data_IF_925826869515
#
_entry.id   IF_925826869515
#
_cell.length_a   1.000
_cell.length_b   1.000
_cell.length_c   1.000
_cell.angle_alpha   90.00
_cell.angle_beta   90.00
_cell.angle_gamma   90.00
#
_symmetry.space_group_name_H-M   'P 1'
#
loop_
_entity.id
_entity.type
_entity.pdbx_description
1 polymer ?
#
# COMPACT_ATOMS: atom_id res chain seq x y z
N UNK A 1 -13.43 40.65 25.00
CA UNK A 1 -12.63 39.29 24.90
C UNK A 1 -13.90 38.43 24.49
N UNK A 2 -14.22 38.31 23.12
CA UNK A 2 -15.11 37.98 22.44
C UNK A 2 -15.19 36.32 22.49
N UNK A 3 -16.19 35.85 22.76
CA UNK A 3 -16.59 34.33 23.03
C UNK A 3 -16.60 34.02 21.50
N UNK A 4 -15.16 33.39 21.38
CA UNK A 4 -15.55 32.03 20.30
C UNK A 4 -15.36 30.95 20.69
N UNK A 5 -16.85 30.80 20.97
CA UNK A 5 -17.66 29.26 20.73
C UNK A 5 -17.49 28.42 19.79
N UNK A 6 -17.03 27.14 20.06
CA UNK A 6 -17.25 26.47 19.12
C UNK A 6 -18.04 26.09 18.28
N UNK A 7 -18.99 26.66 18.00
CA UNK A 7 -20.22 26.56 17.16
C UNK A 7 -19.63 27.63 16.39
N UNK A 8 -19.23 28.66 16.59
CA UNK A 8 -18.84 29.79 15.37
C UNK A 8 -17.16 29.50 14.92
N UNK A 9 -16.71 28.36 15.39
CA UNK A 9 -15.73 27.86 14.82
C UNK A 9 -15.78 26.98 13.72
N UNK A 10 -16.96 25.96 13.95
CA UNK A 10 -17.79 24.84 13.18
C UNK A 10 -18.25 25.77 11.82
N UNK A 11 -19.46 26.68 12.19
CA UNK A 11 -19.85 27.39 11.27
C UNK A 11 -18.41 27.99 10.55
N UNK A 12 -17.54 28.63 10.80
CA UNK A 12 -16.58 29.25 9.93
C UNK A 12 -16.07 28.42 9.01
N UNK A 13 -15.39 27.18 9.80
CA UNK A 13 -14.59 26.11 9.26
C UNK A 13 -15.66 25.60 7.82
N UNK A 14 -16.80 25.03 8.51
CA UNK A 14 -18.08 24.52 7.44
C UNK A 14 -18.12 26.01 6.25
N UNK A 15 -18.53 26.55 6.57
CA UNK A 15 -18.23 28.16 5.38
C UNK A 15 -17.10 28.32 4.65
N UNK A 16 -16.08 28.25 5.40
CA UNK A 16 -14.69 28.37 4.39
C UNK A 16 -14.34 26.90 3.31
N UNK A 17 -14.34 25.91 4.18
CA UNK A 17 -14.66 24.66 3.45
C UNK A 17 -15.72 24.41 2.27
N UNK A 18 -16.81 25.07 2.59
CA UNK A 18 -17.71 25.11 1.41
C UNK A 18 -17.52 26.03 0.95
N UNK A 19 -17.38 27.04 1.09
CA UNK A 19 -16.47 28.37 -0.30
C UNK A 19 -15.22 27.47 -1.42
N UNK A 20 -14.33 26.85 -0.33
CA UNK A 20 -13.23 26.40 -1.13
C UNK A 20 -13.86 25.24 -2.04
N UNK A 21 -14.66 24.54 -1.81
CA UNK A 21 -15.55 23.30 -2.53
C UNK A 21 -16.12 24.08 -3.43
N UNK A 22 -17.18 25.38 -3.53
CA UNK A 22 -17.87 25.60 -4.23
C UNK A 22 -17.07 26.54 -5.06
N UNK A 23 -15.88 27.52 -4.73
CA UNK A 23 -15.24 28.10 -5.76
C UNK A 23 -14.15 27.11 -6.35
N UNK A 24 -13.89 25.83 -6.39
CA UNK A 24 -13.51 25.15 -6.92
C UNK A 24 -14.33 24.90 -8.74
N UNK A 25 -15.71 24.55 -8.12
CA UNK A 25 -16.88 24.07 -9.01
C UNK A 25 -17.06 25.30 -9.67
N UNK A 26 -16.67 26.31 -9.49
CA UNK A 26 -16.89 27.65 -10.76
C UNK A 26 -15.83 28.16 -11.04
N UNK A 27 -14.70 27.81 -10.77
CA UNK A 27 -13.93 28.23 -11.47
C UNK A 27 -13.76 27.29 -12.88
N UNK A 28 -13.94 27.67 -13.74
CA UNK A 28 -14.16 26.57 -15.35
C UNK A 28 -12.21 26.88 -15.89
N UNK A 29 -11.38 27.33 -15.45
CA UNK A 29 -10.11 27.41 -15.46
C UNK A 29 -9.46 25.94 -14.77
N UNK A 30 -10.11 25.71 -13.97
CA UNK A 30 -9.88 24.19 -13.01
C UNK A 30 -10.27 22.73 -13.96
N UNK A 31 -10.61 23.20 -15.56
CA UNK A 31 -11.05 22.49 -16.47
C UNK A 31 -9.68 22.58 -17.38
N UNK A 32 -8.71 21.83 -16.56
CA UNK A 32 -7.58 21.87 -17.32
C UNK A 32 -7.55 21.34 -19.11
N UNK A 33 -7.17 21.95 -19.83
CA UNK A 33 -6.71 20.96 -20.57
C UNK A 33 -5.68 20.03 -20.80
N UNK A 34 -5.93 18.85 -21.21
CA UNK A 34 -5.59 17.50 -21.33
C UNK A 34 -4.50 17.32 -20.86
N UNK A 35 -3.28 18.15 -19.78
CA UNK A 35 -2.60 17.74 -19.61
C UNK A 35 -1.90 17.14 -18.33
N UNK A 36 -1.08 16.93 -17.40
CA UNK A 36 -0.91 16.47 -15.99
C UNK A 36 -2.01 16.54 -15.09
N UNK A 37 -2.53 16.08 -14.47
CA UNK A 37 -3.91 17.23 -13.69
C UNK A 37 -3.17 17.70 -12.55
N UNK A 38 -3.55 18.85 -12.42
CA UNK A 38 -3.05 19.83 -11.76
C UNK A 38 -3.98 19.00 -9.53
N UNK A 39 -3.00 19.50 -8.63
CA UNK A 39 -3.87 19.04 -7.41
C UNK A 39 -4.54 20.76 -7.26
N UNK A 40 -5.10 20.28 -6.00
CA UNK A 40 -5.73 21.32 -5.63
C UNK A 40 -4.60 22.68 -5.35
N UNK A 41 -5.50 23.84 -5.33
CA UNK A 41 -4.53 25.15 -5.71
C UNK A 41 -4.17 25.00 -4.17
N UNK A 42 -2.24 25.61 -4.08
CA UNK A 42 -1.97 25.56 -2.43
C UNK A 42 -1.38 24.67 -2.12
N UNK A 43 -1.47 23.40 -2.65
CA UNK A 43 -0.92 22.30 -2.39
C UNK A 43 0.17 21.81 -3.68
N UNK A 44 1.37 21.15 -2.73
CA UNK A 44 1.41 20.90 -1.01
C UNK A 44 1.99 22.67 -0.18
N UNK A 45 1.27 22.30 0.68
CA UNK A 45 1.68 23.65 1.66
C UNK A 45 3.04 23.92 1.87
N UNK A 46 3.62 22.46 1.57
CA UNK A 46 5.65 22.99 1.91
C UNK A 46 6.20 22.31 0.87
N UNK A 47 7.25 22.61 0.86
CA UNK A 47 8.01 21.49 -0.22
C UNK A 47 8.24 20.36 -0.17
N UNK A 48 7.67 19.66 -1.14
CA UNK A 48 7.55 17.97 -0.65
C UNK A 48 9.04 17.82 -1.07
N UNK A 49 9.48 16.57 -0.28
CA UNK A 49 10.93 15.60 -0.45
C UNK A 49 10.70 14.55 -1.58
N UNK A 50 9.61 14.08 -0.81
CA UNK A 50 8.57 12.73 -1.63
C UNK A 50 8.07 13.00 -3.15
N UNK A 51 8.37 12.81 -4.47
CA UNK A 51 7.73 13.39 -5.48
C UNK A 51 6.80 11.88 -5.47
N UNK A 52 6.74 10.59 -5.20
CA UNK A 52 6.26 9.50 -5.36
C UNK A 52 6.34 8.98 -3.84
N UNK A 53 5.32 7.86 -3.93
CA UNK A 53 5.20 6.99 -3.08
C UNK A 53 5.11 5.67 -3.17
N UNK A 54 5.83 4.35 -3.02
CA UNK A 54 5.40 2.97 -3.10
C UNK A 54 5.22 2.14 -1.63
N UNK A 55 3.82 2.02 -1.45
CA UNK A 55 3.38 1.05 -0.06
C UNK A 55 3.23 -0.25 -0.69
N UNK A 56 4.20 -0.70 -0.04
CA UNK A 56 4.38 -2.37 0.48
C UNK A 56 3.50 -2.61 1.29
N UNK A 57 2.41 -3.96 1.03
CA UNK A 57 0.90 -3.31 2.18
C UNK A 57 1.14 -5.54 1.93
N UNK A 58 1.33 -5.82 3.40
CA UNK A 58 1.31 -7.12 3.15
C UNK A 58 -0.16 -7.46 4.72
N UNK A 59 -0.94 -7.64 3.99
CA UNK A 59 -2.77 -7.89 4.46
C UNK A 59 -2.36 -9.51 5.18
N UNK A 60 -2.78 -9.77 6.31
CA UNK A 60 -2.81 -10.93 7.05
C UNK A 60 -2.19 -10.07 8.36
N UNK A 61 -1.43 -9.19 9.06
CA UNK A 61 -1.10 -9.04 9.90
C UNK A 61 0.61 -10.00 10.47
N UNK A 62 1.49 -9.05 9.40
CA UNK A 62 2.97 -10.13 9.45
C UNK A 62 3.20 -10.22 11.05
N UNK A 63 3.29 -11.11 11.25
CA UNK A 63 4.34 -11.85 12.65
C UNK A 63 5.65 -10.27 13.09
N UNK A 64 5.68 -9.26 13.62
CA UNK A 64 6.69 -8.11 14.51
C UNK A 64 7.59 -9.27 14.82
N UNK A 65 6.74 -9.61 15.65
CA UNK A 65 7.97 -10.43 16.93
C UNK A 65 8.80 -11.32 16.39
N UNK A 66 7.94 -12.02 14.95
CA UNK A 66 8.82 -12.92 14.39
C UNK A 66 9.98 -12.40 13.60
N UNK A 67 9.97 -10.85 12.75
CA UNK A 67 10.27 -10.35 11.74
C UNK A 67 11.66 -9.07 12.27
N UNK A 68 10.91 -8.39 12.33
CA UNK A 68 11.69 -7.04 13.29
C UNK A 68 11.82 -6.76 14.62
N UNK A 69 10.88 -7.50 15.59
CA UNK A 69 10.84 -6.81 17.11
C UNK A 69 11.45 -7.99 17.84
N UNK A 70 12.77 -8.03 17.96
CA UNK A 70 13.36 -9.56 18.74
C UNK A 70 13.23 -8.97 20.13
N UNK A 71 12.56 -9.86 21.08
CA UNK A 71 12.36 -10.18 22.29
C UNK A 71 12.73 -10.95 22.96
N UNK A 72 14.17 -10.98 23.58
CA UNK A 72 15.36 -12.20 23.96
C UNK A 72 14.69 -12.60 25.06
N UNK A 73 13.57 -12.24 26.19
CA UNK A 73 12.95 -12.31 27.43
C UNK A 73 11.82 -13.64 26.79
N UNK A 74 11.13 -13.55 25.99
CA UNK A 74 10.66 -15.10 25.09
C UNK A 74 11.21 -15.73 25.21
N UNK A 75 12.04 -15.99 25.20
CA UNK A 75 13.04 -17.12 25.45
C UNK A 75 12.90 -17.71 26.81
N UNK A 76 12.98 -17.04 27.99
CA UNK A 76 13.15 -17.79 29.14
C UNK A 76 11.60 -18.03 29.60
N UNK A 77 10.90 -17.51 28.57
CA UNK A 77 9.47 -18.05 29.58
C UNK A 77 8.77 -18.75 28.21
N UNK A 78 9.40 -19.38 27.08
CA UNK A 78 8.59 -20.28 26.50
C UNK A 78 7.91 -21.17 26.70
N UNK A 79 6.55 -21.11 26.71
CA UNK A 79 5.79 -22.50 26.97
C UNK A 79 5.78 -22.67 28.42
N UNK A 80 5.81 -21.19 28.99
CA UNK A 80 5.16 -21.15 30.14
C UNK A 80 4.26 -20.25 29.59
N UNK A 81 2.80 -20.05 31.05
CA UNK A 81 1.82 -19.86 31.18
C UNK A 81 1.55 -18.19 30.86
N UNK A 82 1.03 -17.22 29.69
CA UNK A 82 1.09 -16.07 29.85
C UNK A 82 0.37 -15.29 31.19
N UNK A 83 1.50 -14.19 32.02
CA UNK A 83 1.19 -13.88 33.42
C UNK A 83 -0.18 -13.35 33.24
N UNK A 84 -1.42 -13.31 33.95
CA UNK A 84 -2.45 -13.00 34.40
C UNK A 84 -2.66 -11.26 34.23
N UNK A 85 -1.42 -10.74 34.98
CA UNK A 85 -1.30 -9.42 34.86
C UNK A 85 -1.16 -8.32 33.69
N UNK A 86 -0.50 -9.43 33.19
CA UNK A 86 -0.08 -9.12 31.69
C UNK A 86 -1.52 -9.83 30.73
N UNK A 87 -2.35 -10.57 31.48
CA UNK A 87 -3.46 -10.98 30.08
C UNK A 87 -4.63 -10.03 30.75
N UNK A 88 -4.82 -9.76 31.93
CA UNK A 88 -5.91 -8.89 32.25
C UNK A 88 -5.98 -7.48 31.76
N UNK A 89 -7.04 -7.01 30.98
CA UNK A 89 -7.37 -5.91 30.40
C UNK A 89 -6.98 -6.01 29.05
N UNK A 90 -6.48 -7.19 28.24
CA UNK A 90 -6.77 -7.47 27.01
C UNK A 90 -7.70 -7.87 26.19
N UNK A 91 -7.88 -7.18 25.04
CA UNK A 91 -9.30 -7.50 24.24
C UNK A 91 -8.52 -8.77 23.36
N UNK A 92 -9.26 -10.44 23.98
CA UNK A 92 -9.01 -11.41 23.36
C UNK A 92 -9.86 -11.61 22.07
N UNK A 93 -9.62 -11.84 20.84
CA UNK A 93 -10.27 -12.20 19.67
C UNK A 93 -11.06 -13.67 19.89
N UNK A 94 -12.56 -13.15 18.87
CA UNK A 94 -13.28 -14.56 18.68
C UNK A 94 -12.44 -15.87 18.95
N UNK A 95 -11.29 -15.97 18.39
CA UNK A 95 -10.60 -17.28 18.09
C UNK A 95 -10.02 -18.00 19.29
N UNK A 96 -9.31 -17.05 19.71
CA UNK A 96 -8.60 -17.47 21.55
C UNK A 96 -9.41 -17.23 22.53
N UNK A 97 -10.94 -16.89 22.70
CA UNK A 97 -11.57 -16.74 23.63
C UNK A 97 -12.02 -17.95 24.39
N UNK A 98 -11.83 -19.15 23.50
CA UNK A 98 -12.50 -20.31 23.74
C UNK A 98 -10.73 -21.36 24.44
N UNK A 99 -9.63 -20.19 24.80
CA UNK A 99 -8.47 -21.28 24.69
C UNK A 99 -8.81 -21.23 26.07
N UNK A 100 -8.10 -22.30 26.37
CA UNK A 100 -7.92 -23.06 28.23
C UNK A 100 -6.11 -22.08 28.99
N UNK A 101 -5.25 -22.10 27.49
CA UNK A 101 -3.90 -21.44 28.10
C UNK A 101 -3.42 -20.96 27.25
N UNK A 102 -2.64 -20.26 27.36
CA UNK A 102 -1.66 -18.99 26.40
C UNK A 102 0.02 -19.39 26.88
N UNK A 103 0.55 -20.42 26.42
CA UNK A 103 1.93 -20.20 26.32
C UNK A 103 2.01 -19.38 25.70
N UNK A 104 3.61 -18.23 26.26
CA UNK A 104 4.34 -17.61 25.48
C UNK A 104 5.09 -18.58 24.92
N UNK A 105 5.53 -17.86 23.48
CA UNK A 105 6.19 -18.56 22.70
C UNK A 105 7.47 -17.47 21.81
N UNK A 106 8.75 -17.52 22.09
CA UNK A 106 9.67 -17.37 21.05
C UNK A 106 9.47 -17.55 20.10
N UNK A 107 10.29 -16.67 18.99
CA UNK A 107 10.72 -17.07 17.38
C UNK A 107 11.51 -18.25 17.64
N UNK A 108 11.40 -18.72 16.35
CA UNK A 108 11.45 -20.35 16.14
C UNK A 108 13.35 -19.81 15.06
N UNK A 109 13.33 -18.62 14.93
CA UNK A 109 14.47 -18.16 13.83
C UNK A 109 15.67 -17.20 15.03
N UNK A 110 16.57 -16.89 14.33
CA UNK A 110 17.76 -16.53 14.58
C UNK A 110 17.32 -15.11 14.27
N UNK A 111 17.70 -14.13 15.30
CA UNK A 111 18.03 -12.83 15.16
C UNK A 111 19.15 -12.39 15.58
N UNK A 112 19.96 -11.35 14.58
CA UNK A 112 21.18 -10.71 14.92
C UNK A 112 21.39 -9.49 14.62
N UNK A 113 22.18 -8.59 14.59
CA UNK A 113 22.59 -7.35 14.55
C UNK A 113 23.32 -6.51 13.01
N UNK A 114 22.66 -5.87 12.46
CA UNK A 114 23.12 -5.23 11.22
C UNK A 114 23.04 -3.98 11.35
N UNK A 115 23.83 -3.53 10.40
CA UNK A 115 24.05 -2.55 9.85
C UNK A 115 25.24 -1.43 10.84
N UNK A 116 25.04 -0.17 10.77
CA UNK A 116 26.22 0.48 11.77
C UNK A 116 25.62 0.94 13.05
N UNK A 117 24.20 0.76 13.15
CA UNK A 117 23.00 1.18 14.31
C UNK A 117 22.77 -0.32 15.18
N UNK A 118 23.81 -1.39 14.46
CA UNK A 118 23.41 -2.69 15.28
C UNK A 118 21.60 -2.94 15.14
N UNK A 119 20.93 -2.54 14.15
CA UNK A 119 19.62 -3.21 13.97
C UNK A 119 19.41 -4.65 14.20
N UNK A 120 18.64 -5.38 15.28
CA UNK A 120 17.57 -6.46 15.29
C UNK A 120 16.94 -6.57 14.12
N UNK A 121 17.38 -8.01 13.38
CA UNK A 121 16.75 -8.49 12.06
C UNK A 121 16.82 -9.90 12.20
N UNK A 122 16.06 -10.64 11.65
CA UNK A 122 15.61 -11.81 11.89
C UNK A 122 16.56 -12.15 10.22
N UNK A 123 17.66 -13.11 11.22
CA UNK A 123 18.76 -13.55 9.94
C UNK A 123 18.37 -14.30 8.72
N UNK A 124 17.60 -15.49 9.62
CA UNK A 124 16.63 -16.28 8.29
C UNK A 124 15.79 -16.01 8.24
N UNK A 125 15.07 -15.47 8.13
CA UNK A 125 13.70 -14.88 7.14
C UNK A 125 14.00 -13.63 6.49
N UNK A 126 15.04 -13.45 6.93
CA UNK A 126 15.26 -11.57 5.99
C UNK A 126 16.18 -11.04 6.01
N UNK A 127 17.45 -12.08 5.07
CA UNK A 127 18.80 -11.66 4.83
C UNK A 127 19.02 -10.54 3.84
N UNK A 128 18.32 -10.81 2.95
CA UNK A 128 18.42 -9.33 2.06
C UNK A 128 17.89 -8.34 2.53
N UNK A 129 16.96 -8.11 3.51
CA UNK A 129 16.55 -6.72 4.41
C UNK A 129 17.40 -6.56 5.12
N UNK A 130 18.43 -7.71 6.06
CA UNK A 130 19.30 -7.10 6.99
C UNK A 130 20.31 -6.49 6.04
N UNK A 131 20.83 -6.72 4.78
CA UNK A 131 21.83 -6.34 3.98
C UNK A 131 21.57 -4.00 3.60
N UNK A 132 20.44 -4.00 4.02
CA UNK A 132 19.41 -2.46 3.68
C UNK A 132 19.14 -1.82 4.67
N UNK A 133 19.25 -2.23 6.50
CA UNK A 133 18.81 -1.84 7.36
C UNK A 133 19.87 -0.24 7.58
N UNK A 134 20.62 -0.32 6.99
CA UNK A 134 21.11 1.34 7.12
C UNK A 134 20.53 2.22 6.30
N UNK A 135 19.90 1.81 5.45
CA UNK A 135 18.86 2.77 4.42
C UNK A 135 17.27 2.60 5.06
N UNK A 136 16.71 2.01 5.82
CA UNK A 136 15.77 2.33 6.39
C UNK A 136 15.29 2.76 7.82
N UNK A 137 14.29 3.22 8.18
CA UNK A 137 13.69 3.43 9.31
C UNK A 137 12.44 2.43 9.85
N UNK A 138 13.34 1.64 11.27
CA UNK A 138 12.12 0.90 11.63
C UNK A 138 11.18 1.28 12.64
N UNK A 139 10.01 0.79 12.34
CA UNK A 139 8.71 1.96 13.70
C UNK A 139 8.61 0.78 14.08
N UNK A 140 8.49 0.12 15.34
CA UNK A 140 8.08 -1.13 16.67
C UNK A 140 6.90 -0.70 16.91
N UNK A 141 6.85 0.99 17.15
CA UNK A 141 5.45 1.01 18.12
C UNK A 141 4.13 1.87 17.36
N UNK A 142 3.81 1.06 16.34
CA UNK A 142 2.66 1.23 15.50
C UNK A 142 1.46 0.77 16.42
N UNK A 143 0.07 1.08 16.22
CA UNK A 143 -0.79 0.87 17.05
C UNK A 143 -2.37 0.53 16.26
N UNK A 144 -3.20 -0.05 16.47
CA UNK A 144 -4.43 -0.17 16.14
C UNK A 144 -5.57 -0.38 16.63
N UNK A 145 -6.95 0.11 16.88
CA UNK A 145 -7.59 -0.46 17.93
C UNK A 145 -8.78 -1.97 17.08
N UNK A 146 -8.46 -1.98 15.86
CA UNK A 146 -9.02 -2.82 15.03
C UNK A 146 -7.97 -4.47 15.22
N UNK A 147 -9.12 -5.44 15.78
CA UNK A 147 -8.48 -6.69 15.90
C UNK A 147 -8.96 -7.91 14.86
N UNK A 148 -9.28 -7.45 13.99
CA UNK A 148 -10.12 -7.89 12.83
C UNK A 148 -9.46 -7.55 11.15
N UNK A 149 -9.35 -8.42 10.44
CA UNK A 149 -8.56 -8.03 8.79
C UNK A 149 -9.19 -6.83 8.12
N UNK A 150 -10.65 -7.43 8.13
CA UNK A 150 -11.39 -6.12 6.90
C UNK A 150 -11.38 -5.11 7.71
N UNK A 151 -12.03 -4.63 9.33
CA UNK A 151 -11.84 -3.10 9.53
C UNK A 151 -10.39 -3.10 9.82
N UNK A 152 -9.33 -3.21 10.05
CA UNK A 152 -7.89 -2.91 10.45
C UNK A 152 -7.39 -2.93 8.76
N UNK A 153 -7.60 -3.63 7.71
CA UNK A 153 -7.22 -2.86 6.38
C UNK A 153 -8.01 -2.17 5.83
N UNK A 154 -9.24 -1.70 6.11
CA UNK A 154 -9.61 -0.72 5.87
C UNK A 154 -9.48 0.90 6.53
N UNK A 155 -8.72 0.59 7.85
CA UNK A 155 -8.67 1.35 8.81
C UNK A 155 -7.50 2.17 8.34
N UNK A 156 -5.77 1.56 8.18
CA UNK A 156 -4.75 1.88 7.55
C UNK A 156 -4.85 2.37 6.20
N UNK A 157 -6.06 2.01 5.42
CA UNK A 157 -6.08 2.13 3.75
C UNK A 157 -6.82 3.65 3.86
N UNK A 158 -7.88 3.94 4.51
CA UNK A 158 -8.88 4.94 4.71
C UNK A 158 -8.90 6.04 6.12
N UNK A 159 -7.88 5.70 6.95
CA UNK A 159 -8.07 6.72 8.20
C UNK A 159 -9.17 6.18 9.08
N UNK A 160 -10.57 5.47 8.61
CA UNK A 160 -11.54 4.69 9.49
C UNK A 160 -11.82 3.39 9.25
N UNK A 161 -12.42 2.88 10.28
CA UNK A 161 -12.99 1.33 10.29
C UNK A 161 -13.91 0.60 9.08
N UNK A 162 -14.93 1.86 9.30
CA UNK A 162 -16.42 1.58 8.14
C UNK A 162 -16.28 2.12 6.76
N UNK A 163 -16.29 1.23 6.08
CA UNK A 163 -16.10 1.06 4.25
C UNK A 163 -16.66 2.92 4.47
N UNK A 164 -16.66 3.50 2.68
CA UNK A 164 -17.21 4.39 2.10
C UNK A 164 -15.96 6.19 2.06
N UNK A 165 -14.51 6.04 3.00
CA UNK A 165 -14.23 6.75 2.84
C UNK A 165 -13.18 6.83 1.55
N UNK A 166 -12.63 7.64 1.21
CA UNK A 166 -11.43 7.96 0.28
C UNK A 166 -10.14 7.25 0.83
N UNK A 167 -9.74 6.30 -0.01
CA UNK A 167 -7.93 5.76 -0.14
C UNK A 167 -7.56 6.68 0.29
N UNK A 168 -6.16 6.29 1.04
CA UNK A 168 -4.56 7.25 1.06
C UNK A 168 -3.97 7.67 -0.23
N UNK A 169 -4.20 6.53 -1.74
CA UNK A 169 -4.06 6.96 -3.05
C UNK A 169 -4.98 8.02 -3.82
N UNK A 170 -5.98 7.75 -3.32
CA UNK A 170 -7.41 8.89 -3.87
C UNK A 170 -7.13 10.02 -3.01
N UNK A 171 -6.80 10.12 -1.76
CA UNK A 171 -6.23 11.89 -1.16
C UNK A 171 -4.89 12.03 -1.52
N UNK A 172 -3.93 11.80 -2.15
CA UNK A 172 -2.81 12.03 -2.48
C UNK A 172 -3.60 12.41 -4.16
N UNK A 173 -3.98 11.79 -4.93
CA UNK A 173 -4.16 11.88 -6.51
C UNK A 173 -5.32 13.14 -6.19
N UNK A 174 -6.06 12.94 -5.39
CA UNK A 174 -7.02 14.71 -5.33
C UNK A 174 -5.97 15.73 -4.67
N UNK A 175 -5.30 15.70 -3.94
CA UNK A 175 -4.50 16.78 -3.45
C UNK A 175 -3.37 17.25 -4.39
N UNK A 176 -2.81 16.17 -4.74
CA UNK A 176 -1.67 16.22 -5.55
C UNK A 176 -1.48 16.55 -6.78
N UNK A 177 -2.77 15.88 -7.20
CA UNK A 177 -2.70 15.26 -8.91
C UNK A 177 -2.24 14.53 -9.33
N UNK A 178 -1.33 14.68 -10.63
CA UNK A 178 -0.80 13.60 -11.40
C UNK A 178 0.72 14.09 -11.92
N UNK A 179 1.78 13.33 -12.10
CA UNK A 179 2.83 14.04 -12.67
C UNK A 179 2.94 13.89 -14.13
N UNK A 180 2.06 12.69 -14.27
CA UNK A 180 1.95 11.73 -15.86
C UNK A 180 0.35 12.02 -16.77
N UNK A 181 0.88 11.99 -17.68
CA UNK A 181 -0.73 12.31 -18.56
C UNK A 181 -1.16 10.89 -19.01
N UNK A 182 -0.33 10.13 -19.46
CA UNK A 182 -0.42 8.89 -19.66
C UNK A 182 -0.71 7.70 -18.92
N UNK A 183 -0.55 8.01 -17.50
CA UNK A 183 -0.63 6.69 -16.65
C UNK A 183 -1.65 7.31 -16.06
N UNK A 184 -2.37 6.58 -14.86
CA UNK A 184 -2.94 6.76 -13.41
C UNK A 184 -1.97 7.90 -12.53
N UNK A 185 -2.63 7.95 -11.82
CA UNK A 185 -1.78 8.87 -10.40
C UNK A 185 -1.80 7.57 -9.46
N UNK A 186 -2.38 7.08 -9.01
CA UNK A 186 -2.45 5.71 -8.56
C UNK A 186 -3.02 4.54 -8.99
N UNK A 187 -1.94 3.72 -8.61
CA UNK A 187 -1.90 2.34 -9.36
C UNK A 187 -1.66 1.47 -8.15
N UNK A 188 -2.77 0.28 -8.24
CA UNK A 188 -2.44 -1.42 -7.47
C UNK A 188 -2.61 -1.89 -7.91
N UNK A 189 -1.34 -3.25 -7.14
CA UNK A 189 -0.76 -4.14 -7.60
C UNK A 189 -0.93 -5.59 -6.87
N UNK A 190 -1.76 -6.57 -7.49
CA UNK A 190 -1.92 -7.90 -5.98
C UNK A 190 -1.17 -9.06 -6.55
N UNK A 191 -0.23 -9.87 -5.62
CA UNK A 191 -0.05 -10.85 -5.79
C UNK A 191 -0.28 -11.39 -4.61
N UNK A 192 0.14 -12.62 -4.43
CA UNK A 192 -0.11 -13.99 -3.20
C UNK A 192 0.51 -14.77 -2.92
N UNK A 193 0.96 -14.80 -2.07
CA UNK A 193 1.88 -15.95 -1.44
C UNK A 193 0.92 -17.35 -1.10
N UNK A 194 1.29 -18.08 -0.12
CA UNK A 194 0.95 -19.34 0.29
C UNK A 194 0.49 -20.06 1.27
N UNK A 195 0.06 -18.67 2.27
CA UNK A 195 -0.74 -18.44 3.31
C UNK A 195 -2.45 -17.91 3.20
N UNK A 196 -3.31 -18.17 4.39
CA UNK A 196 -4.55 -18.02 4.46
C UNK A 196 -4.57 -16.73 3.44
N UNK A 197 -4.95 -16.36 2.90
CA UNK A 197 -5.69 -15.11 1.79
C UNK A 197 -6.61 -14.13 2.61
N UNK A 198 -6.18 -13.08 2.80
CA UNK A 198 -7.25 -11.96 3.48
C UNK A 198 -8.16 -11.57 2.02
N UNK A 199 -9.15 -11.44 2.46
CA UNK A 199 -9.94 -10.52 1.13
C UNK A 199 -9.90 -9.21 0.54
N UNK A 200 -9.64 -8.91 -0.66
CA UNK A 200 -9.28 -7.59 -0.79
C UNK A 200 -10.88 -6.74 -1.68
N UNK A 201 -10.89 -5.88 -1.56
CA UNK A 201 -12.13 -5.44 -2.38
C UNK A 201 -11.34 -3.78 -2.50
N UNK A 202 -12.21 -3.63 -3.81
CA UNK A 202 -12.08 -2.54 -4.72
C UNK A 202 -11.92 -0.77 -3.93
N UNK A 203 -12.93 -1.11 -2.29
CA UNK A 203 -13.12 -0.12 -1.33
C UNK A 203 -11.97 0.15 -0.92
N UNK A 204 -10.87 -0.45 -0.66
CA UNK A 204 -9.28 -0.32 -0.19
C UNK A 204 -8.54 0.83 -1.05
N UNK A 205 -8.94 0.89 -2.39
CA UNK A 205 -8.14 1.90 -2.97
C UNK A 205 -9.01 2.65 -3.85
N UNK A 206 -10.63 3.08 -3.58
CA UNK A 206 -11.34 3.50 -3.82
C UNK A 206 -11.49 4.97 -3.75
N UNK A 207 -12.21 5.66 -4.36
CA UNK A 207 -12.22 7.11 -4.33
C UNK A 207 -13.18 8.20 -3.15
N UNK A 208 -13.71 6.17 -2.89
CA UNK A 208 -15.16 7.30 -1.49
C UNK A 208 -15.86 8.19 -2.14
N UNK A 209 -15.75 8.99 -1.29
CA UNK A 209 -16.95 10.35 -1.38
C UNK A 209 -16.09 11.36 -2.71
N UNK A 210 -14.65 11.03 -2.90
CA UNK A 210 -14.27 11.74 -4.22
C UNK A 210 -14.73 11.69 -4.97
N UNK A 211 -14.70 12.04 -6.90
CA UNK A 211 -14.79 11.84 -7.76
C UNK A 211 -14.19 10.71 -7.77
N UNK A 212 -14.87 9.96 -8.69
CA UNK A 212 -13.90 8.88 -8.84
C UNK A 212 -12.52 8.53 -10.08
N UNK A 213 -12.67 9.82 -10.84
CA UNK A 213 -11.10 10.30 -11.40
C UNK A 213 -9.86 9.39 -10.40
N UNK A 214 -10.29 9.91 -8.93
CA UNK A 214 -9.04 10.01 -8.35
C UNK A 214 -9.22 8.26 -7.40
N UNK A 215 -9.69 7.66 -8.53
CA UNK A 215 -9.45 5.71 -7.76
C UNK A 215 -7.92 4.96 -7.72
N UNK A 216 -7.48 4.36 -7.18
CA UNK A 216 -6.49 3.52 -7.59
C UNK A 216 -7.34 2.59 -9.34
N UNK A 217 -6.22 2.39 -9.52
CA UNK A 217 -6.44 1.24 -11.10
C UNK A 217 -5.36 0.26 -10.61
N UNK A 218 -6.58 -1.11 -10.79
CA UNK A 218 -5.96 -2.20 -10.43
C UNK A 218 -4.86 -2.68 -12.11
N UNK A 219 -3.41 -2.93 -11.60
CA UNK A 219 -2.91 -3.32 -12.30
C UNK A 219 -2.68 -5.03 -12.23
N UNK A 220 -2.68 -5.72 -13.44
CA UNK A 220 -2.13 -7.04 -13.35
C UNK A 220 -1.04 -7.28 -13.90
N UNK A 221 0.28 -8.07 -12.88
CA UNK A 221 1.09 -8.40 -13.49
C UNK A 221 1.20 -10.10 -14.22
N UNK A 222 -0.01 -10.47 -14.38
CA UNK A 222 -0.28 -11.65 -15.46
C UNK A 222 -1.09 -11.72 -16.02
N UNK A 223 -1.10 -12.08 -17.44
CA UNK A 223 -2.62 -11.71 -17.85
C UNK A 223 -2.41 -10.54 -18.97
N UNK A 224 -3.80 -9.71 -19.25
CA UNK A 224 -3.97 -8.76 -19.59
C UNK A 224 -3.65 -7.76 -18.28
N UNK A 225 -2.95 -6.98 -18.29
CA UNK A 225 -2.13 -5.96 -17.15
C UNK A 225 -3.44 -5.28 -16.78
N UNK A 226 -4.89 -4.57 -17.79
CA UNK A 226 -5.80 -4.02 -17.73
C UNK A 226 -7.06 -4.79 -18.71
N UNK A 227 -8.02 -5.31 -17.92
CA UNK A 227 -9.06 -5.85 -18.59
C UNK A 227 -9.87 -4.95 -19.47
N UNK A 228 -10.23 -5.08 -20.83
CA UNK A 228 -10.81 -4.20 -21.79
C UNK A 228 -10.21 -3.28 -22.00
N UNK A 229 -8.41 -2.93 -22.18
CA UNK A 229 -7.69 -2.21 -22.46
C UNK A 229 -7.64 -2.22 -23.99
N UNK A 230 -7.17 -3.14 -24.36
CA UNK A 230 -7.42 -3.65 -25.91
C UNK A 230 -8.67 -3.32 -26.80
N UNK A 231 -8.27 -2.96 -27.97
CA UNK A 231 -9.68 -2.82 -29.27
C UNK A 231 -9.62 -4.26 -29.34
N UNK A 232 -11.31 -4.23 -29.02
CA UNK A 232 -11.65 -5.34 -30.11
C UNK A 232 -12.27 -5.59 -31.82
N UNK A 233 -11.36 -7.00 -32.02
CA UNK A 233 -10.60 -7.31 -33.48
C UNK A 233 -12.05 -6.34 -35.01
N UNK A 234 -11.12 -5.75 -35.18
CA UNK A 234 -12.03 -4.81 -36.21
C UNK A 234 -12.47 -3.08 -36.22
N UNK A 235 -11.47 -3.07 -34.82
CA UNK A 235 -11.45 -1.58 -34.86
C UNK A 235 -10.20 -1.52 -34.06
N UNK A 236 -9.50 -0.77 -34.75
CA UNK A 236 -8.11 0.17 -35.08
C UNK A 236 -8.22 1.70 -34.32
N UNK A 237 -6.88 2.11 -34.11
CA UNK A 237 -6.24 3.02 -33.14
C UNK A 237 -7.30 4.44 -33.29
N UNK A 238 -7.27 4.39 -34.64
CA UNK A 238 -8.12 5.98 -35.32
C UNK A 238 -9.55 5.54 -35.58
N UNK A 239 -10.31 4.41 -35.60
CA UNK A 239 -11.48 4.21 -35.35
C UNK A 239 -12.10 4.53 -33.99
N UNK A 240 -11.23 3.93 -33.31
CA UNK A 240 -11.39 4.30 -31.30
C UNK A 240 -11.33 5.53 -31.20
N UNK A 241 -10.19 6.48 -31.63
CA UNK A 241 -10.58 7.62 -32.00
C UNK A 241 -11.17 8.43 -31.89
N UNK A 242 -12.12 8.48 -33.11
CA UNK A 242 -13.20 8.75 -33.29
C UNK A 242 -14.42 8.56 -32.82
N UNK A 243 -14.70 7.00 -32.18
CA UNK A 243 -15.30 6.81 -30.86
C UNK A 243 -15.55 7.40 -29.89
N UNK A 244 -13.94 7.85 -29.52
CA UNK A 244 -14.15 8.86 -28.22
C UNK A 244 -14.08 10.09 -28.36
N UNK A 245 -14.15 10.92 -29.40
CA UNK A 245 -14.49 12.30 -29.94
C UNK A 245 -15.78 12.01 -30.05
N UNK A 246 -16.52 11.44 -30.39
CA UNK A 246 -18.48 11.57 -30.60
C UNK A 246 -18.73 10.95 -29.27
N UNK A 247 -18.57 9.98 -28.60
CA UNK A 247 -18.81 10.13 -27.11
C UNK A 247 -18.32 11.61 -26.19
N UNK A 248 -17.48 12.05 -26.10
CA UNK A 248 -16.71 12.73 -26.14
C UNK A 248 -18.26 14.13 -25.83
N UNK A 249 -18.33 14.21 -27.17
CA UNK A 249 -19.71 15.39 -27.82
C UNK A 249 -20.54 14.89 -27.43
N UNK A 250 -21.32 13.71 -26.99
CA UNK A 250 -22.60 13.67 -26.46
C UNK A 250 -22.31 13.90 -24.41
N UNK A 251 -21.38 13.21 -24.34
CA UNK A 251 -21.08 13.27 -22.89
C UNK A 251 -20.82 15.32 -22.26
N UNK A 252 -20.94 16.11 -23.06
CA UNK A 252 -20.33 17.44 -22.91
C UNK A 252 -21.79 18.14 -23.49
N UNK A 253 -22.68 17.16 -24.12
CA UNK A 253 -23.87 17.92 -24.27
C UNK A 253 -24.64 17.46 -23.05
N UNK A 254 -24.33 16.31 -22.21
CA UNK A 254 -25.65 15.86 -21.05
C UNK A 254 -24.42 16.51 -19.92
N UNK A 255 -23.62 17.09 -20.00
CA UNK A 255 -22.60 17.49 -18.92
C UNK A 255 -23.33 19.35 -19.06
N UNK A 256 -23.78 19.90 -19.91
CA UNK A 256 -23.91 21.38 -20.39
C UNK A 256 -25.85 21.44 -19.95
N UNK A 257 -26.30 19.85 -19.75
CA UNK A 257 -28.20 20.24 -19.84
C UNK A 257 -28.12 19.48 -17.84
N UNK A 258 -26.89 18.83 -17.79
CA UNK A 258 -27.38 18.42 -15.86
C UNK A 258 -26.63 19.05 -15.22
N UNK A 259 -25.63 19.08 -15.57
CA UNK A 259 -24.22 19.90 -14.78
C UNK A 259 -23.87 18.57 -13.66
N UNK A 260 -23.66 17.32 -14.49
CA UNK A 260 -23.18 16.49 -13.49
C UNK A 260 -21.73 16.76 -13.27
N UNK A 261 -20.71 16.87 -12.41
CA UNK A 261 -19.35 15.85 -12.42
C UNK A 261 -18.74 15.02 -12.48
N UNK A 262 -19.74 13.95 -12.58
CA UNK A 262 -19.49 12.68 -12.87
C UNK A 262 -19.20 12.32 -14.74
N UNK A 263 -19.89 13.36 -15.36
CA UNK A 263 -20.05 13.06 -16.88
C UNK A 263 -18.68 13.96 -17.53
N UNK A 264 -17.83 14.79 -16.83
CA UNK A 264 -16.12 14.91 -16.87
C UNK A 264 -15.47 13.71 -16.65
N UNK A 265 -16.09 12.97 -15.36
CA UNK A 265 -14.95 12.25 -15.21
C UNK A 265 -14.67 10.78 -16.20
N UNK A 266 -15.85 10.90 -16.13
CA UNK A 266 -16.30 9.82 -17.41
C UNK A 266 -15.40 9.74 -18.75
N UNK A 267 -15.72 10.93 -19.47
CA UNK A 267 -14.38 11.72 -20.35
C UNK A 267 -12.88 11.48 -19.99
N UNK A 268 -12.76 12.13 -18.96
CA UNK A 268 -11.35 11.81 -18.55
C UNK A 268 -10.93 10.29 -18.69
N UNK A 269 -11.53 9.45 -18.07
CA UNK A 269 -11.12 7.89 -17.89
C UNK A 269 -11.08 7.19 -18.93
N UNK A 270 -12.50 7.77 -20.32
CA UNK A 270 -12.25 7.10 -21.14
C UNK A 270 -10.77 7.81 -22.22
N UNK A 271 -10.34 9.04 -22.07
CA UNK A 271 -9.01 9.08 -22.74
C UNK A 271 -7.59 9.19 -21.70
N UNK A 272 -7.88 9.12 -20.58
CA UNK A 272 -6.93 7.54 -19.77
C UNK A 272 -6.59 6.48 -20.28
N UNK A 273 -7.62 5.66 -20.49
CA UNK A 273 -7.94 4.15 -20.58
C UNK A 273 -7.25 4.39 -22.50
N UNK A 274 -7.25 5.35 -23.61
CA UNK A 274 -6.94 5.30 -24.38
C UNK A 274 -5.51 5.47 -24.59
N UNK A 275 -4.95 6.94 -23.99
CA UNK A 275 -3.89 6.90 -23.49
C UNK A 275 -2.59 5.73 -23.09
N UNK A 276 -3.47 4.79 -22.21
CA UNK A 276 -2.74 3.83 -21.92
C UNK A 276 -2.57 2.53 -22.67
N UNK A 277 -3.61 2.42 -23.76
CA UNK A 277 -3.22 1.26 -25.01
C UNK A 277 -1.91 1.45 -25.18
N UNK A 278 -1.19 2.27 -25.36
CA UNK A 278 0.12 2.51 -26.04
C UNK A 278 1.39 2.36 -24.68
N UNK A 279 0.77 3.03 -23.41
CA UNK A 279 2.03 2.62 -22.79
C UNK A 279 2.13 1.44 -22.27
N UNK A 280 1.09 1.00 -21.31
CA UNK A 280 0.94 -0.24 -20.41
C UNK A 280 1.52 -1.60 -21.42
N UNK A 281 1.77 -1.58 -22.41
CA UNK A 281 1.95 -2.94 -23.21
C UNK A 281 3.57 -2.95 -23.04
N UNK A 282 4.26 -1.76 -23.01
CA UNK A 282 5.84 -1.26 -23.04
C UNK A 282 6.16 -1.27 -21.75
N UNK A 283 5.27 -0.78 -20.49
CA UNK A 283 5.30 -1.05 -19.42
C UNK A 283 5.44 -2.52 -18.42
N UNK A 284 5.33 -3.12 -19.08
CA UNK A 284 5.20 -4.31 -18.46
C UNK A 284 5.77 -5.05 -19.08
N UNK A 285 6.35 -5.18 -20.47
CA UNK A 285 7.75 -6.14 -21.06
C UNK A 285 8.93 -5.65 -20.19
N UNK A 286 9.28 -6.66 -19.48
CA UNK A 286 10.41 -6.75 -18.79
C UNK A 286 11.12 -7.58 -19.47
N UNK A 287 11.45 -7.69 -20.57
CA UNK A 287 11.91 -8.75 -21.31
C UNK A 287 13.43 -8.04 -21.40
N UNK A 288 13.16 -6.52 -21.89
CA UNK A 288 14.86 -5.29 -22.06
C UNK A 288 14.71 -5.08 -20.78
N UNK A 289 14.81 -5.33 -19.33
CA UNK A 289 15.44 -5.38 -18.50
C UNK A 289 16.70 -5.75 -18.27
N UNK A 290 17.93 -5.69 -17.57
CA UNK A 290 19.09 -5.51 -17.81
C UNK A 290 19.25 -6.75 -16.91
N UNK A 291 20.04 -7.55 -16.85
CA UNK A 291 20.27 -9.32 -16.48
C UNK A 291 20.54 -8.94 -14.55
N UNK A 292 21.47 -8.03 -14.65
CA UNK A 292 21.53 -7.19 -13.04
C UNK A 292 20.20 -6.92 -12.15
N UNK A 293 19.50 -5.95 -13.34
CA UNK A 293 18.27 -5.39 -12.52
C UNK A 293 17.87 -6.44 -12.44
N UNK A 294 17.32 -7.38 -13.24
CA UNK A 294 16.17 -8.46 -12.64
C UNK A 294 16.89 -9.45 -11.38
N UNK A 295 18.04 -9.60 -11.05
CA UNK A 295 18.96 -10.09 -10.51
C UNK A 295 18.77 -9.43 -9.24
N UNK A 296 18.59 -8.09 -8.62
CA UNK A 296 18.21 -7.28 -7.59
C UNK A 296 16.68 -8.02 -7.05
N UNK A 297 15.61 -8.10 -7.19
CA UNK A 297 14.58 -8.60 -7.59
C UNK A 297 14.52 -10.43 -7.39
N UNK A 298 15.64 -10.99 -7.40
CA UNK A 298 15.40 -12.58 -7.02
C UNK A 298 14.41 -13.44 -8.35
N UNK A 299 14.66 -14.66 -8.24
CA UNK A 299 14.43 -15.58 -9.19
C UNK A 299 13.17 -15.83 -9.27
N UNK A 300 12.26 -14.80 -8.88
CA UNK A 300 10.62 -14.97 -9.50
C UNK A 300 10.52 -13.83 -10.03
N UNK A 301 11.24 -12.88 -10.33
CA UNK A 301 11.14 -11.41 -11.11
C UNK A 301 9.97 -11.85 -12.33
N UNK A 302 11.12 -12.99 -13.02
CA UNK A 302 10.46 -13.08 -14.48
C UNK A 302 8.66 -14.04 -14.49
N UNK A 303 8.52 -14.46 -13.23
CA UNK A 303 7.48 -14.86 -13.32
C UNK A 303 5.94 -14.02 -13.09
N UNK A 304 5.16 -14.05 -13.88
CA UNK A 304 3.87 -13.64 -13.82
C UNK A 304 3.01 -13.50 -12.36
N UNK A 305 2.61 -12.43 -12.03
CA UNK A 305 2.14 -12.36 -10.85
C UNK A 305 2.67 -12.06 -9.54
N UNK A 306 4.11 -12.49 -9.82
CA UNK A 306 4.96 -12.72 -8.41
C UNK A 306 4.73 -11.67 -7.49
N UNK A 307 5.21 -11.36 -6.26
CA UNK A 307 6.16 -9.76 -6.01
C UNK A 307 7.11 -9.48 -6.30
N UNK A 308 8.00 -10.40 -6.76
CA UNK A 308 9.19 -9.51 -6.99
C UNK A 308 8.81 -8.86 -8.17
N UNK A 309 8.02 -9.53 -9.33
CA UNK A 309 7.75 -8.85 -10.99
C UNK A 309 6.71 -7.68 -10.46
N UNK A 310 6.00 -7.62 -9.35
CA UNK A 310 5.35 -6.03 -8.68
C UNK A 310 6.14 -5.26 -8.28
N UNK A 311 7.09 -5.53 -7.44
CA UNK A 311 8.36 -4.62 -6.95
C UNK A 311 9.26 -3.75 -8.46
N UNK A 312 9.73 -4.61 -9.63
CA UNK A 312 10.19 -4.33 -11.14
C UNK A 312 9.18 -3.58 -11.23
N UNK A 313 8.03 -3.56 -11.70
CA UNK A 313 6.81 -2.92 -12.02
C UNK A 313 6.35 -1.46 -11.24
N UNK A 314 6.91 -1.19 -10.34
CA UNK A 314 6.13 -0.26 -9.66
C UNK A 314 8.06 0.32 -9.97
N UNK A 315 9.26 0.21 -9.75
CA UNK A 315 9.76 0.95 -10.14
C UNK A 315 9.85 1.68 -11.61
N UNK A 316 9.09 0.64 -12.40
CA UNK A 316 9.47 1.30 -14.24
C UNK A 316 8.38 2.40 -13.84
N UNK A 317 6.99 2.19 -13.13
CA UNK A 317 6.04 3.05 -13.01
C UNK A 317 6.29 4.62 -12.33
N UNK A 318 6.63 4.16 -11.02
CA UNK A 318 7.48 5.38 -10.56
C UNK A 318 8.34 6.08 -11.43
N UNK A 319 9.16 5.39 -12.31
CA UNK A 319 9.67 6.23 -13.10
C UNK A 319 9.15 7.41 -14.13
N UNK A 320 7.68 6.23 -14.68
CA UNK A 320 7.01 7.38 -15.65
C UNK A 320 6.08 8.18 -15.11
N UNK A 321 6.42 8.42 -13.77
CA UNK A 321 6.07 9.65 -13.05
C UNK A 321 4.34 9.41 -12.08
N UNK A 322 3.93 7.96 -12.25
CA UNK A 322 3.27 7.44 -11.02
C UNK A 322 3.54 7.98 -9.89
N UNK A 323 2.03 8.89 -9.54
CA UNK A 323 2.53 9.01 -7.73
C UNK A 323 2.78 8.31 -6.59
N UNK A 324 1.81 7.36 -6.76
CA UNK A 324 1.64 6.53 -5.86
C UNK A 324 1.27 4.99 -6.43
N UNK A 325 1.56 4.33 -5.73
CA UNK A 325 2.13 2.63 -6.28
C UNK A 325 1.96 1.65 -4.94
N UNK A 326 0.47 0.93 -5.37
CA UNK A 326 0.29 -0.12 -3.75
C UNK A 326 0.48 -1.33 -3.99
N UNK A 327 1.29 -2.34 -3.55
CA UNK A 327 1.36 -3.66 -3.63
C UNK A 327 1.25 -4.20 -2.81
N UNK A 328 -0.17 -5.27 -3.08
CA UNK A 328 -0.66 -5.69 -1.83
C UNK A 328 0.46 -7.84 -2.40
N UNK A 329 0.72 -8.21 -0.83
CA UNK A 329 0.95 -9.45 -1.11
C UNK A 329 0.26 -9.96 0.19
N UNK A 330 -0.79 -10.76 -0.56
CA UNK A 330 -1.35 -11.78 0.43
C UNK A 330 -1.05 -12.65 1.39
N UNK A 331 -1.20 -13.06 2.09
CA UNK A 331 -0.76 -14.79 2.51
C UNK A 331 -0.57 -14.58 3.65
N UNK A 332 -0.51 -13.53 4.92
CA UNK A 332 0.59 -13.12 6.31
C UNK A 332 -0.29 -13.92 7.51
N UNK A 333 -1.78 -13.77 7.16
CA UNK A 333 -2.72 -14.62 8.40
C UNK A 333 -2.50 -16.32 8.75
N UNK A 334 -1.41 -16.08 9.74
CA UNK A 334 -0.54 -17.78 10.25
C UNK A 334 -0.91 -17.61 11.87
N UNK A 335 -2.64 -18.25 11.89
CA UNK A 335 -3.06 -18.40 13.02
C UNK A 335 -2.34 -19.81 13.48
N UNK A 336 -1.74 -20.67 12.83
CA UNK A 336 -1.47 -22.26 12.64
C UNK A 336 -0.37 -22.27 11.84
N UNK A 337 0.73 -22.96 12.33
CA UNK A 337 1.71 -23.23 11.19
C UNK A 337 2.65 -22.44 10.68
N UNK A 338 2.92 -21.32 11.62
CA UNK A 338 3.01 -20.28 11.35
C UNK A 338 4.92 -20.46 11.35
N UNK A 339 5.43 -21.19 11.45
CA UNK A 339 6.98 -20.89 11.16
C UNK A 339 7.41 -21.52 9.65
N UNK A 340 6.77 -22.51 9.10
CA UNK A 340 6.91 -22.46 7.78
C UNK A 340 6.21 -22.09 6.97
N UNK A 341 4.91 -21.29 7.41
CA UNK A 341 4.43 -20.40 6.15
C UNK A 341 5.15 -18.80 6.48
N UNK A 342 5.56 -18.13 7.54
CA UNK A 342 6.37 -17.47 7.43
C UNK A 342 7.38 -17.15 6.61
N UNK A 343 8.20 -18.74 6.54
CA UNK A 343 9.59 -18.60 5.96
C UNK A 343 8.55 -18.65 4.13
N UNK A 344 8.14 -19.08 4.18
CA UNK A 344 7.43 -19.23 2.51
C UNK A 344 7.42 -17.31 2.10
N UNK A 345 6.51 -17.28 3.12
CA UNK A 345 6.19 -15.67 2.94
C UNK A 345 7.35 -14.45 2.60
N UNK A 346 8.51 -14.89 3.94
CA UNK A 346 9.78 -14.42 3.48
C UNK A 346 10.44 -14.24 2.22
N UNK A 347 10.51 -15.91 1.44
CA UNK A 347 10.98 -16.18 0.54
C UNK A 347 10.50 -15.20 -0.29
N UNK A 348 8.81 -15.17 -0.58
CA UNK A 348 8.27 -14.18 -1.77
C UNK A 348 9.18 -12.74 -1.34
N UNK A 349 9.39 -12.11 -0.56
CA UNK A 349 9.33 -10.28 -0.14
C UNK A 349 10.68 -10.15 0.12
N UNK A 350 11.40 -10.88 1.24
CA UNK A 350 12.58 -10.10 1.02
C UNK A 350 13.54 -9.74 0.23
N UNK A 351 14.06 -10.48 -0.29
CA UNK A 351 15.12 -9.83 -1.82
C UNK A 351 14.29 -9.28 -2.45
N UNK A 352 12.43 -9.13 -3.00
CA UNK A 352 12.42 -7.83 -3.70
C UNK A 352 11.99 -6.84 -3.39
N UNK A 353 12.01 -6.64 -1.65
CA UNK A 353 12.13 -5.65 -0.98
C UNK A 353 13.09 -4.68 -1.03
N UNK A 354 14.37 -5.40 -0.80
CA UNK A 354 15.47 -5.12 -1.00
C UNK A 354 15.97 -4.78 -2.16
N UNK A 355 15.78 -5.53 -3.27
CA UNK A 355 15.97 -5.14 -4.56
C UNK A 355 15.51 -3.60 -4.95
N UNK A 356 14.23 -3.41 -4.42
CA UNK A 356 13.64 -2.27 -4.93
C UNK A 356 14.26 -0.90 -4.20
N UNK A 357 14.92 -1.17 -2.86
CA UNK A 357 15.57 -0.33 -2.41
C UNK A 357 17.28 -0.10 -3.15
N UNK A 358 17.63 -0.93 -3.49
CA UNK A 358 18.71 -0.68 -4.55
C UNK A 358 18.78 -0.59 -5.63
N UNK A 359 17.70 -0.65 -6.51
CA UNK A 359 17.20 -0.23 -7.79
C UNK A 359 17.04 1.11 -7.97
N UNK A 360 16.49 1.69 -6.93
CA UNK A 360 15.92 2.84 -6.20
C UNK A 360 16.99 3.73 -6.53
N UNK A 361 17.81 3.68 -5.85
CA UNK A 361 19.42 4.26 -5.25
C UNK A 361 20.22 4.15 -6.51
N UNK A 362 20.49 3.30 -7.39
CA UNK A 362 21.44 2.87 -8.45
C UNK A 362 20.70 4.30 -9.54
N UNK A 363 19.55 4.16 -9.44
CA UNK A 363 18.35 5.01 -10.22
C UNK A 363 18.42 6.68 -10.17
N UNK A 364 19.17 6.94 -8.57
CA UNK A 364 18.91 8.46 -8.26
C UNK A 364 17.50 8.66 -7.91
N UNK A 365 16.78 7.59 -7.55
CA UNK A 365 15.00 7.78 -7.07
C UNK A 365 14.84 8.12 -5.70
N UNK A 366 15.95 7.55 -5.26
CA UNK A 366 15.77 7.19 -3.81
C UNK A 366 15.20 7.97 -3.23
N UNK A 367 16.16 9.46 -2.60
CA UNK A 367 16.25 10.20 -2.17
C UNK A 367 14.58 11.51 -2.62
N UNK A 368 13.78 10.81 -3.69
CA UNK A 368 12.77 11.79 -3.93
C UNK A 368 11.44 10.70 -3.82
N UNK A 369 11.56 9.31 -4.00
CA UNK A 369 10.73 8.20 -3.81
C UNK A 369 10.54 7.71 -2.10
N UNK A 370 9.13 8.07 -1.29
CA UNK A 370 9.03 7.25 -0.28
C UNK A 370 8.52 5.66 -0.12
N UNK A 371 8.77 4.91 0.20
CA UNK A 371 9.03 3.37 0.09
C UNK A 371 8.46 3.40 1.89
N UNK A 372 7.24 2.89 2.44
CA UNK A 372 6.34 2.36 3.05
C UNK A 372 6.06 0.94 3.09
N UNK A 373 6.62 0.28 4.05
CA UNK A 373 6.12 -1.25 4.56
C UNK A 373 6.00 -2.05 5.36
N UNK A 374 4.77 -2.42 5.27
CA UNK A 374 3.93 -2.89 6.49
C UNK A 374 2.94 -3.86 6.34
N UNK A 375 2.06 -3.98 7.69
CA UNK A 375 0.76 -5.17 7.47
C UNK A 375 -0.45 -3.84 8.47
N UNK A 376 -1.11 -4.45 8.93
CA UNK A 376 -2.74 -3.51 9.27
C UNK A 376 -2.69 -3.79 11.27
N UNK A 377 -1.62 -4.55 11.37
CA UNK A 377 -1.88 -5.07 13.10
C UNK A 377 -0.22 -6.21 13.15
N UNK A 378 -0.39 -6.32 14.62
CA UNK A 378 0.83 -7.19 14.63
C UNK A 378 0.31 -8.26 15.17
N UNK A 379 1.20 -9.39 16.01
CA UNK A 379 0.45 -11.09 16.41
C UNK A 379 1.08 -11.04 18.18
N UNK A 380 0.11 -11.64 18.59
CA UNK A 380 0.31 -11.87 20.10
C UNK A 380 1.57 -12.84 20.40
N UNK A 381 1.91 -12.46 21.81
CA UNK A 381 3.41 -13.45 22.50
C UNK A 381 3.18 -15.20 22.72
N UNK A 382 1.58 -15.37 22.79
CA UNK A 382 1.63 -16.57 22.87
C UNK A 382 1.10 -17.63 21.61
N UNK A 383 1.05 -18.42 21.81
CA UNK A 383 0.58 -19.31 21.02
C UNK A 383 -1.20 -19.18 20.70
N UNK A 384 -1.72 -19.12 19.69
CA UNK A 384 -2.86 -19.59 18.85
C UNK A 384 -2.92 -21.02 18.90
N UNK A 385 -3.71 -21.85 19.64
CA UNK A 385 -3.55 -23.69 20.02
C UNK A 385 -2.66 -23.81 20.08
N UNK A 386 -2.55 -25.12 19.97
CA UNK A 386 -1.33 -25.69 20.57
C UNK A 386 -0.06 -25.49 20.25
N UNK A 387 0.88 -25.65 21.31
CA UNK A 387 2.07 -25.42 21.12
C UNK A 387 2.42 -26.43 20.90
N UNK A 388 3.94 -26.35 19.81
CA UNK A 388 4.78 -28.37 19.81
C UNK A 388 6.16 -27.82 19.59
N UNK A 389 7.14 -28.56 19.70
CA UNK A 389 8.40 -28.43 19.21
C UNK A 389 8.37 -27.29 17.86
N UNK A 390 7.82 -27.66 16.70
CA UNK A 390 8.06 -27.43 15.51
C UNK A 390 7.08 -26.68 14.80
N UNK A 391 6.06 -26.10 15.89
CA UNK A 391 4.69 -25.83 15.06
C UNK A 391 3.41 -24.64 16.58
N UNK A 392 3.43 -23.77 15.94
CA UNK A 392 2.65 -22.54 16.79
C UNK A 392 1.92 -21.65 15.80
N UNK A 393 0.75 -21.50 16.22
CA UNK A 393 0.30 -19.62 15.68
C UNK A 393 0.27 -19.13 16.50
N UNK A 394 -0.09 -17.54 15.95
CA UNK A 394 -0.25 -16.44 16.80
C UNK A 394 -1.66 -15.78 16.43
N UNK A 395 -2.40 -15.21 17.27
CA UNK A 395 -3.66 -14.42 17.79
C UNK A 395 -3.20 -13.19 17.11
N UNK A 396 -3.80 -12.32 16.56
CA UNK A 396 -3.93 -10.90 16.36
C UNK A 396 -3.93 -10.06 17.46
N UNK A 397 -2.72 -8.78 17.78
CA UNK A 397 -2.31 -7.77 18.37
C UNK A 397 -2.23 -6.90 17.51
N UNK A 398 -3.46 -5.86 18.22
CA UNK A 398 -3.41 -4.24 17.57
C UNK A 398 -2.49 -3.19 18.47
N UNK A 399 -1.46 -3.44 19.32
CA UNK A 399 -1.43 -2.84 20.43
C UNK A 399 0.29 -2.42 20.13
N UNK A 400 0.90 -3.44 19.25
CA UNK A 400 2.32 -2.75 18.42
C UNK A 400 2.02 -3.95 17.46
N UNK A 401 2.63 -3.33 16.06
CA UNK A 401 3.21 -4.00 15.13
C UNK A 401 4.45 -2.47 14.35
N UNK A 402 4.75 -3.68 13.68
CA UNK A 402 6.28 -2.90 13.08
C UNK A 402 5.74 -2.65 11.32
N UNK A 403 6.10 -1.50 11.04
CA UNK A 403 6.45 -0.58 9.73
C UNK A 403 7.72 -0.34 9.15
N UNK A 404 8.15 -0.42 8.54
CA UNK A 404 9.07 0.23 8.31
C UNK A 404 9.46 1.37 7.07
N UNK A 405 10.06 2.24 6.72
CA UNK A 405 9.57 3.22 5.93
C UNK A 405 11.49 3.46 5.22
N UNK A 406 11.78 4.35 4.09
CA UNK A 406 13.02 4.34 3.43
C UNK A 406 12.82 5.54 2.73
N UNK A 407 14.14 6.06 1.86
CA UNK A 407 13.92 7.44 0.71
C UNK A 407 13.31 8.25 1.25
N UNK A 408 13.23 9.46 0.29
CA UNK A 408 12.51 10.71 0.86
C UNK A 408 11.96 11.77 2.27
N UNK A 409 13.27 12.11 2.63
CA UNK A 409 13.67 12.19 4.14
C UNK A 409 13.61 11.70 4.74
N UNK A 410 13.03 10.41 4.75
CA UNK A 410 13.20 9.20 5.76
C UNK A 410 14.85 9.59 6.94
N UNK A 411 14.99 9.28 8.03
CA UNK A 411 15.88 9.32 8.86
C UNK A 411 17.16 8.04 8.46
N UNK A 412 18.12 7.59 7.77
CA UNK A 412 18.47 6.60 7.60
C UNK A 412 18.96 5.71 8.47
N UNK A 413 18.89 4.06 8.96
CA UNK A 413 19.23 3.37 9.49
C UNK A 413 18.54 3.77 11.13
N UNK A 414 17.61 4.22 11.23
CA UNK A 414 16.93 4.63 12.62
C UNK A 414 16.14 3.50 12.95
N UNK A 415 15.81 2.99 14.45
CA UNK A 415 15.42 2.30 15.03
C UNK A 415 14.46 2.64 16.49
#
# INVERSE_FOLDING_TARGET
MDDYNRRNFLLSTGHGMGAAALSSLWNPNLIGSAGAASGLPGFPNFPPKAKRAIYLFFPGGPSHIDLFDYKPELRKIHGQELPDSIRQGQRITGMTSGQKSFPCVAPMFEFEKFGKHGTWVNKDLLPHTAGIVDDITIIRSMNTEAINHDPAITYINTGVQPPGKPSMGSWLSYGLGSENENMPSYVVMISRGRGQLQALYDRLWGSGFLPSKHQGVKLRSSGEPVLYLNNPPGIDRDMRRGMLDGLQKLNSKTHQKFNDPETQTRISQYEMAFRMQAEVPELMDISKEPKHVKDLYGPNVEKPGSFARNCLLARRMAEKGVRFLQLFHRGWDQHGSLPSKIRQQCEDIDQPCAGLIKDLKERGMFDDTLVVCGGEFGRTIYSQGKLTKDNHGRDHHGRCFTTWMAGAGIKRGYD
#
